data_IF_871866270438
#
_entry.id   IF_871866270438
#
_cell.length_a   1.000
_cell.length_b   1.000
_cell.length_c   1.000
_cell.angle_alpha   90.00
_cell.angle_beta   90.00
_cell.angle_gamma   90.00
#
_symmetry.space_group_name_H-M   'P 1'
#
loop_
_entity.id
_entity.type
_entity.pdbx_description
1 polymer ?
#
# COMPACT_ATOMS: atom_id res chain seq x y z
N UNK A 1 4.59 -11.10 -17.49
CA UNK A 1 3.72 -9.50 -17.76
C UNK A 1 2.13 -10.11 -18.61
N UNK A 2 2.27 -10.88 -19.73
CA UNK A 2 1.11 -11.70 -20.68
C UNK A 2 -0.15 -12.11 -19.53
N UNK A 3 0.27 -12.45 -18.67
CA UNK A 3 -0.01 -13.39 -17.46
C UNK A 3 -0.69 -13.04 -16.49
N UNK A 4 -0.26 -11.77 -16.26
CA UNK A 4 -0.97 -10.70 -14.98
C UNK A 4 -2.18 -10.08 -15.98
N UNK A 5 -1.69 -9.68 -17.15
CA UNK A 5 -2.71 -9.23 -18.31
C UNK A 5 -3.82 -9.88 -18.45
N UNK A 6 -3.46 -11.00 -18.34
CA UNK A 6 -4.68 -12.33 -18.96
C UNK A 6 -5.83 -12.29 -17.91
N UNK A 7 -4.98 -12.58 -16.33
CA UNK A 7 -5.71 -12.44 -15.20
C UNK A 7 -6.47 -11.26 -14.70
N UNK A 8 -6.38 -9.97 -15.26
CA UNK A 8 -6.78 -8.67 -14.95
C UNK A 8 -7.62 -8.90 -16.13
N UNK A 9 -7.47 -8.97 -17.41
CA UNK A 9 -8.72 -9.49 -18.56
C UNK A 9 -9.83 -10.28 -17.89
N UNK A 10 -9.17 -11.09 -17.57
CA UNK A 10 -10.39 -12.31 -16.85
C UNK A 10 -11.05 -12.10 -15.33
N UNK A 11 -10.60 -11.38 -14.52
CA UNK A 11 -11.41 -10.95 -13.60
C UNK A 11 -10.42 -9.65 -12.72
N UNK A 12 -10.64 -8.84 -12.54
CA UNK A 12 -10.20 -7.51 -11.61
C UNK A 12 -10.29 -7.63 -10.42
N UNK A 13 -11.12 -8.19 -9.14
CA UNK A 13 -11.08 -9.03 -8.00
C UNK A 13 -10.13 -10.18 -8.07
N UNK A 14 -9.69 -11.12 -8.74
CA UNK A 14 -8.95 -12.08 -8.64
C UNK A 14 -7.71 -11.75 -9.17
N UNK A 15 -7.41 -10.56 -9.68
CA UNK A 15 -6.34 -10.01 -10.00
C UNK A 15 -5.86 -8.96 -8.57
N UNK A 16 -7.05 -8.14 -8.11
CA UNK A 16 -6.54 -7.66 -6.77
C UNK A 16 -6.33 -8.89 -5.49
N UNK A 17 -6.98 -9.78 -5.87
CA UNK A 17 -6.88 -10.49 -4.04
C UNK A 17 -5.45 -11.17 -4.70
N UNK A 18 -4.93 -11.51 -5.61
CA UNK A 18 -3.69 -12.00 -5.67
C UNK A 18 -2.32 -11.02 -5.80
N UNK A 19 -2.60 -9.55 -5.69
CA UNK A 19 -1.85 -8.89 -5.70
C UNK A 19 -2.00 -8.35 -3.83
N UNK A 20 -3.01 -8.87 -3.41
CA UNK A 20 -2.94 -8.81 -1.64
C UNK A 20 -2.08 -9.96 -0.99
N UNK A 21 -2.69 -11.04 -1.71
CA UNK A 21 -1.69 -12.37 -1.23
C UNK A 21 -0.04 -12.50 -1.21
N UNK A 22 0.26 -11.78 -2.75
CA UNK A 22 1.81 -11.67 -2.81
C UNK A 22 2.51 -10.45 -1.79
N UNK A 23 1.98 -9.50 -1.83
CA UNK A 23 2.33 -8.47 -0.92
C UNK A 23 2.05 -8.95 0.29
N UNK A 24 1.04 -9.32 1.12
CA UNK A 24 1.17 -10.08 2.64
C UNK A 24 2.09 -10.87 2.66
N UNK A 25 2.31 -12.32 1.72
CA UNK A 25 3.49 -12.99 2.02
C UNK A 25 5.05 -12.58 1.62
N UNK A 26 5.03 -11.95 0.78
CA UNK A 26 6.55 -11.36 0.61
C UNK A 26 7.03 -10.09 1.28
N UNK A 27 6.09 -9.60 1.95
CA UNK A 27 6.33 -8.08 2.53
C UNK A 27 6.70 -8.89 4.08
N UNK A 28 5.48 -10.27 4.79
CA UNK A 28 6.22 -10.59 5.69
C UNK A 28 7.65 -11.87 6.09
N UNK A 29 7.95 -12.10 4.51
CA UNK A 29 9.48 -13.12 4.31
C UNK A 29 10.50 -12.03 4.36
N UNK A 30 10.01 -10.87 3.92
CA UNK A 30 10.84 -10.17 3.66
C UNK A 30 11.59 -9.37 4.95
N UNK A 31 10.83 -8.94 6.22
CA UNK A 31 10.55 -8.62 7.60
C UNK A 31 11.56 -9.75 8.14
N UNK A 32 11.30 -10.94 8.09
CA UNK A 32 11.45 -11.73 8.38
C UNK A 32 13.43 -11.96 8.00
N UNK A 33 13.42 -12.15 6.71
CA UNK A 33 14.78 -11.68 6.41
C UNK A 33 15.55 -10.73 6.64
N UNK A 34 14.77 -9.19 7.14
CA UNK A 34 16.05 -8.56 7.22
C UNK A 34 16.14 -8.82 9.09
N UNK A 35 15.10 -9.35 9.60
CA UNK A 35 15.98 -9.65 10.93
C UNK A 35 16.97 -10.59 11.24
N UNK A 36 16.73 -11.66 10.49
CA UNK A 36 18.61 -12.29 9.93
C UNK A 36 19.50 -11.81 8.98
N UNK A 37 19.47 -10.81 8.50
CA UNK A 37 20.26 -10.09 7.98
C UNK A 37 21.06 -9.11 9.04
N UNK A 38 20.32 -8.92 9.90
CA UNK A 38 20.77 -8.06 10.98
C UNK A 38 20.12 -6.45 11.07
N UNK A 39 20.05 -6.06 9.91
CA UNK A 39 19.44 -4.82 9.34
C UNK A 39 18.15 -4.62 9.41
N UNK A 40 17.42 -4.01 10.19
CA UNK A 40 16.24 -3.68 10.27
C UNK A 40 15.42 -3.19 9.27
N UNK A 41 14.42 -3.79 8.44
CA UNK A 41 13.85 -3.46 6.67
C UNK A 41 14.59 -3.04 5.71
N UNK A 42 15.82 -3.73 5.58
CA UNK A 42 16.98 -3.85 4.75
C UNK A 42 16.42 -4.45 3.40
N UNK A 43 15.90 -5.81 3.80
CA UNK A 43 15.20 -6.55 2.53
C UNK A 43 14.08 -6.08 2.44
N UNK A 44 12.67 -5.41 2.98
CA UNK A 44 11.97 -5.29 3.13
C UNK A 44 11.37 -4.16 2.44
N UNK A 45 12.29 -3.03 2.30
CA UNK A 45 12.69 -1.51 1.29
C UNK A 45 12.82 -2.74 -0.42
N UNK A 46 13.62 -3.37 -0.16
CA UNK A 46 14.28 -3.95 -1.52
C UNK A 46 13.12 -4.59 -1.93
N UNK A 47 12.20 -5.51 -1.42
CA UNK A 47 10.75 -6.23 -1.87
C UNK A 47 9.95 -5.17 -2.01
N UNK A 48 9.35 -4.38 -0.84
CA UNK A 48 8.52 -2.98 -1.47
C UNK A 48 8.75 -2.55 -2.75
N UNK A 49 10.28 -1.84 -3.11
CA UNK A 49 10.70 -1.07 -4.08
C UNK A 49 9.94 -2.16 -5.47
N UNK A 50 10.55 -3.31 -5.14
CA UNK A 50 10.49 -4.35 -6.33
C UNK A 50 9.07 -4.47 -6.81
N UNK A 51 8.36 -4.55 -5.97
CA UNK A 51 6.81 -4.75 -6.24
C UNK A 51 5.95 -3.27 -6.61
N UNK A 52 6.87 -2.21 -5.66
CA UNK A 52 5.96 -0.91 -6.01
C UNK A 52 6.13 -0.53 -8.09
N UNK A 53 7.66 -1.09 -7.96
CA UNK A 53 7.95 -0.88 -9.76
C UNK A 53 7.24 -1.92 -10.84
N UNK A 54 7.19 -3.49 -10.52
CA UNK A 54 6.10 -4.24 -10.97
C UNK A 54 4.81 -3.72 -11.43
N UNK A 55 4.18 -3.21 -9.91
CA UNK A 55 2.96 -2.62 -10.26
C UNK A 55 2.50 -1.44 -11.09
N UNK A 56 3.43 -0.67 -10.77
CA UNK A 56 3.47 0.64 -11.54
C UNK A 56 3.45 0.43 -13.37
N UNK A 57 4.74 -0.55 -13.51
CA UNK A 57 4.80 -1.00 -14.62
C UNK A 57 3.82 -1.50 -15.21
N UNK A 58 3.06 -2.13 -14.69
CA UNK A 58 1.77 -3.49 -15.35
C UNK A 58 0.40 -1.81 -15.36
N UNK A 59 0.84 -1.17 -14.76
CA UNK A 59 -0.48 0.25 -14.56
C UNK A 59 -0.09 0.97 -15.82
N UNK A 60 1.28 1.45 -15.72
CA UNK A 60 1.61 2.08 -17.18
C UNK A 60 1.10 1.72 -18.42
N UNK A 61 1.82 0.69 -18.50
CA UNK A 61 2.00 -0.61 -19.58
C UNK A 61 0.65 -0.46 -19.81
N UNK A 62 0.05 -0.71 -19.40
CA UNK A 62 -1.87 -1.09 -19.72
C UNK A 62 -2.52 0.70 -19.96
N UNK A 63 -2.11 1.49 -19.49
CA UNK A 63 -2.88 3.16 -20.05
C UNK A 63 -3.65 2.86 -18.58
N UNK A 64 -3.94 2.03 -17.37
CA UNK A 64 -4.75 2.35 -16.36
C UNK A 64 -4.28 3.33 -14.97
N UNK A 65 -3.57 4.46 -15.83
CA UNK A 65 -3.15 5.38 -14.14
C UNK A 65 -4.35 6.06 -13.84
N UNK A 66 -5.39 6.52 -14.79
CA UNK A 66 -6.05 7.51 -14.68
C UNK A 66 -7.63 6.65 -13.73
N UNK A 67 -7.75 5.55 -14.04
CA UNK A 67 -8.25 4.32 -13.21
C UNK A 67 -7.92 3.84 -11.79
N UNK A 68 -7.11 4.40 -11.70
CA UNK A 68 -6.18 3.66 -10.41
C UNK A 68 -5.45 5.43 -9.48
N UNK A 69 -5.95 5.98 -9.95
CA UNK A 69 -5.77 7.51 -9.30
C UNK A 69 -3.94 7.83 -9.50
N UNK A 70 -3.24 7.48 -10.66
CA UNK A 70 -2.13 7.79 -10.63
C UNK A 70 -1.93 8.68 -11.44
N UNK A 71 -2.73 10.06 -11.73
CA UNK A 71 -2.52 10.68 -12.28
C UNK A 71 -2.66 11.97 -11.78
N UNK A 72 -3.16 13.53 -12.48
CA UNK A 72 -2.44 14.53 -11.44
C UNK A 72 -3.87 14.71 -10.85
N UNK A 73 -4.34 15.64 -9.84
CA UNK A 73 -5.37 16.33 -8.99
C UNK A 73 -6.01 17.15 -9.93
N UNK A 74 -7.10 16.29 -9.95
CA UNK A 74 -8.66 17.19 -10.66
C UNK A 74 -9.01 18.23 -9.90
N UNK A 75 -8.83 18.52 -8.57
CA UNK A 75 -9.54 18.90 -7.36
C UNK A 75 -8.43 20.00 -7.34
N UNK A 76 -8.81 21.09 -7.16
CA UNK A 76 -8.42 22.69 -6.15
C UNK A 76 -7.39 22.12 -5.16
N UNK A 77 -6.55 22.23 -4.52
CA UNK A 77 -5.90 21.81 -3.32
C UNK A 77 -7.05 22.44 -2.11
N UNK A 78 -7.36 23.56 -2.35
CA UNK A 78 -8.32 24.74 -0.99
C UNK A 78 -9.61 23.74 -1.27
N UNK A 79 -10.28 22.47 -1.95
CA UNK A 79 -11.26 21.73 -1.95
C UNK A 79 -10.97 20.50 -1.08
N UNK A 80 -9.78 20.56 -0.36
CA UNK A 80 -9.32 19.83 0.25
C UNK A 80 -9.12 19.88 1.75
N UNK A 81 -9.50 21.41 2.40
CA UNK A 81 -9.53 21.48 3.63
C UNK A 81 -10.39 20.47 4.80
N UNK A 82 -11.53 20.23 3.82
CA UNK A 82 -12.28 19.14 4.63
C UNK A 82 -11.54 17.61 5.12
N UNK A 83 -10.31 17.91 5.07
CA UNK A 83 -9.34 16.65 5.39
C UNK A 83 -8.94 16.87 6.73
N UNK A 84 -8.77 18.49 7.34
CA UNK A 84 -8.45 19.49 8.00
C UNK A 84 -7.95 18.26 9.72
N UNK A 85 -9.41 17.94 10.16
CA UNK A 85 -9.02 16.50 10.84
C UNK A 85 -8.14 15.39 10.55
N UNK A 86 -7.82 14.55 9.36
CA UNK A 86 -7.29 13.61 9.25
C UNK A 86 -5.58 14.14 9.06
N UNK A 87 -5.45 15.42 8.84
CA UNK A 87 -4.14 16.24 9.18
C UNK A 87 -3.48 16.04 10.27
N UNK A 88 -4.80 16.55 11.27
CA UNK A 88 -4.10 16.54 12.73
C UNK A 88 -4.52 14.86 13.21
N UNK A 89 -4.97 14.53 13.03
CA UNK A 89 -4.41 12.64 13.01
C UNK A 89 -3.16 12.07 12.80
N UNK A 90 -2.80 13.17 11.73
CA UNK A 90 -1.71 12.55 11.52
C UNK A 90 -0.17 13.17 12.21
N UNK A 91 -0.44 14.10 12.11
CA UNK A 91 0.21 14.33 13.49
C UNK A 91 0.45 14.20 14.70
N UNK A 92 -0.95 13.46 15.47
CA UNK A 92 -1.11 12.38 16.71
C UNK A 92 0.37 11.60 17.20
N UNK A 93 1.36 11.18 16.31
CA UNK A 93 2.24 10.15 16.33
C UNK A 93 3.68 11.45 17.20
N UNK A 94 3.50 12.93 16.70
CA UNK A 94 4.58 13.94 17.02
C UNK A 94 4.03 14.25 18.27
N UNK A 95 3.23 14.02 19.33
CA UNK A 95 2.61 14.52 20.22
C UNK A 95 3.43 14.06 21.45
N UNK A 96 3.37 12.76 21.32
CA UNK A 96 4.41 12.30 22.23
C UNK A 96 6.12 12.68 22.73
N UNK A 97 6.55 13.42 21.28
CA UNK A 97 7.72 13.84 21.27
C UNK A 97 8.17 12.53 19.95
N UNK A 98 9.29 13.34 19.43
CA UNK A 98 10.21 12.09 18.42
C UNK A 98 11.50 11.92 19.13
N UNK A 99 11.45 10.13 19.43
CA UNK A 99 12.82 9.56 19.91
C UNK A 99 13.43 8.85 18.61
N UNK A 100 14.79 9.04 18.60
CA UNK A 100 15.55 9.21 17.44
C UNK A 100 16.23 7.58 18.13
N UNK A 101 15.49 6.70 18.11
CA UNK A 101 16.13 5.34 18.96
C UNK A 101 16.97 4.43 18.11
N UNK A 102 17.25 4.75 16.83
CA UNK A 102 17.99 3.96 15.72
C UNK A 102 19.22 4.87 15.38
N UNK A 103 19.83 4.21 14.50
CA UNK A 103 20.86 4.92 13.39
C UNK A 103 20.69 5.36 12.62
N UNK A 104 20.85 6.61 11.98
CA UNK A 104 20.69 7.16 10.61
C UNK A 104 20.28 5.94 9.72
N UNK A 105 21.30 5.80 8.96
CA UNK A 105 20.84 3.91 8.58
C UNK A 105 19.71 3.58 8.86
N UNK A 106 19.51 3.23 9.48
CA UNK A 106 18.15 2.14 10.14
C UNK A 106 17.28 2.95 10.12
N UNK A 107 16.89 4.51 10.58
CA UNK A 107 16.04 5.59 10.32
C UNK A 107 15.52 5.17 9.15
N UNK A 108 16.50 5.59 8.17
CA UNK A 108 16.29 6.19 6.86
C UNK A 108 15.46 4.62 6.32
N UNK A 109 16.26 3.71 6.18
CA UNK A 109 15.39 2.28 6.13
C UNK A 109 14.07 2.43 5.77
N UNK A 110 14.08 2.38 7.45
CA UNK A 110 12.56 2.33 7.94
C UNK A 110 11.51 3.30 7.31
N UNK A 111 11.50 4.96 7.19
CA UNK A 111 10.87 5.87 6.89
C UNK A 111 10.76 4.95 5.08
N UNK A 112 11.88 4.68 4.40
CA UNK A 112 11.84 4.37 2.72
C UNK A 112 10.99 3.31 2.90
N UNK A 113 11.36 2.15 3.41
CA UNK A 113 9.94 0.97 3.65
C UNK A 113 8.79 1.42 4.08
N UNK A 114 8.56 2.26 4.36
CA UNK A 114 7.13 2.87 5.48
C UNK A 114 6.55 3.58 4.02
N UNK A 115 7.49 3.94 3.58
CA UNK A 115 6.72 4.64 2.11
C UNK A 115 6.10 3.79 1.16
N UNK A 116 6.75 2.92 0.82
CA UNK A 116 6.17 1.77 -0.10
C UNK A 116 5.69 1.08 0.41
N UNK A 117 5.26 0.89 1.46
CA UNK A 117 4.44 -0.06 2.30
C UNK A 117 3.24 1.07 2.23
N UNK A 118 2.88 1.90 2.55
CA UNK A 118 2.10 2.73 2.43
C UNK A 118 1.42 3.24 0.97
N UNK A 119 2.58 3.29 0.30
CA UNK A 119 2.57 3.15 -1.16
C UNK A 119 1.63 2.46 -2.14
N UNK A 120 2.16 1.07 -1.25
CA UNK A 120 1.65 -0.37 -1.84
C UNK A 120 0.15 -0.58 -1.62
N UNK A 121 0.01 -0.28 -0.42
CA UNK A 121 -1.30 -0.70 0.76
C UNK A 121 -2.12 -0.06 -0.26
N UNK A 122 -2.27 1.46 -0.49
CA UNK A 122 -3.22 2.29 -1.33
C UNK A 122 -3.56 1.37 -2.14
N UNK A 123 -2.61 1.46 -3.38
CA UNK A 123 -2.87 1.27 -4.60
C UNK A 123 -3.31 -0.19 -4.78
N UNK A 124 -3.30 -1.41 -3.75
CA UNK A 124 -3.77 -2.33 -3.65
C UNK A 124 -4.66 -2.68 -3.10
N UNK A 125 -5.60 -1.92 -2.01
CA UNK A 125 -6.45 -2.10 -1.60
C UNK A 125 -7.84 -0.95 -2.00
N UNK A 126 -7.07 0.40 -2.05
CA UNK A 126 -7.81 1.64 -3.09
C UNK A 126 -7.72 1.31 -4.43
N UNK A 127 -6.76 1.26 -4.67
CA UNK A 127 -6.84 1.24 -6.42
C UNK A 127 -6.88 -0.29 -6.74
N UNK A 128 -6.82 -1.62 -6.77
CA UNK A 128 -7.10 -2.40 -7.70
C UNK A 128 -8.64 -2.59 -6.68
N UNK A 129 -8.58 -3.24 -5.57
CA UNK A 129 -9.83 -3.91 -4.94
C UNK A 129 -10.80 -3.06 -4.98
N UNK A 130 -10.89 -1.74 -4.50
CA UNK A 130 -12.20 -0.83 -4.31
C UNK A 130 -12.70 -0.73 -5.92
N UNK A 131 -11.62 -0.27 -6.68
CA UNK A 131 -11.94 -0.24 -8.09
C UNK A 131 -12.80 -1.25 -9.06
N UNK A 132 -12.25 -2.53 -8.80
CA UNK A 132 -12.79 -3.83 -9.08
C UNK A 132 -14.51 -4.17 -8.65
N UNK A 133 -14.67 -3.79 -7.60
CA UNK A 133 -16.22 -3.76 -6.94
C UNK A 133 -17.08 -2.61 -6.87
N UNK A 134 -16.54 -1.40 -7.32
CA UNK A 134 -17.41 -0.02 -6.87
C UNK A 134 -18.28 -0.07 -7.89
N UNK A 135 -18.06 -0.64 -9.17
CA UNK A 135 -19.04 -0.37 -10.31
C UNK A 135 -20.18 -1.07 -10.09
N UNK A 136 -20.06 -2.77 -9.47
CA UNK A 136 -21.01 -3.42 -9.37
C UNK A 136 -22.25 -3.17 -7.81
N UNK A 137 -21.27 -2.29 -7.05
CA UNK A 137 -21.33 -2.63 -5.70
C UNK A 137 -20.87 -1.41 -4.82
N UNK A 138 -21.33 -0.08 -4.90
CA UNK A 138 -20.20 0.70 -4.43
C UNK A 138 -20.19 0.64 -2.83
N UNK A 139 -21.45 0.17 -2.25
CA UNK A 139 -21.44 0.16 -1.02
C UNK A 139 -20.33 -1.22 -0.28
N UNK A 140 -20.60 -2.16 -0.97
CA UNK A 140 -19.93 -3.96 -0.86
C UNK A 140 -18.52 -2.77 -0.96
N UNK A 141 -17.98 -2.65 -2.02
CA UNK A 141 -16.77 -1.84 -2.51
C UNK A 141 -16.04 -1.16 -1.01
N UNK A 142 -16.77 -0.31 -0.66
CA UNK A 142 -16.12 0.24 0.97
C UNK A 142 -16.40 -0.46 1.84
N UNK A 143 -17.25 -1.25 1.84
CA UNK A 143 -16.88 -2.21 3.21
C UNK A 143 -16.25 -3.14 3.34
N UNK A 144 -15.93 -3.95 1.92
CA UNK A 144 -14.99 -4.89 1.72
C UNK A 144 -13.54 -4.58 1.76
N UNK A 145 -13.10 -3.06 1.24
CA UNK A 145 -12.02 -3.16 0.79
C UNK A 145 -11.08 -2.52 2.25
N UNK A 146 -12.41 -1.87 3.21
CA UNK A 146 -11.91 -1.00 4.58
C UNK A 146 -11.65 -2.41 5.64
N UNK A 147 -12.48 -3.26 5.25
CA UNK A 147 -12.38 -4.65 6.06
C UNK A 147 -11.30 -5.40 5.77
N UNK A 148 -10.84 -5.45 4.62
CA UNK A 148 -9.48 -6.56 4.31
C UNK A 148 -8.33 -5.53 4.87
N UNK A 149 -8.37 -4.17 4.56
CA UNK A 149 -7.42 -3.07 4.82
C UNK A 149 -7.10 -3.15 6.77
N UNK A 150 -8.41 -3.23 7.67
CA UNK A 150 -8.54 -2.99 8.85
C UNK A 150 -7.84 -4.77 9.26
N UNK A 151 -7.98 -5.48 8.84
CA UNK A 151 -7.68 -7.07 9.58
C UNK A 151 -5.89 -6.86 8.89
N UNK A 152 -5.68 -6.82 7.64
CA UNK A 152 -3.98 -6.64 7.74
C UNK A 152 -3.39 -5.97 8.81
N UNK A 153 -3.98 -5.25 9.57
CA UNK A 153 -3.20 -4.15 10.12
C UNK A 153 -3.75 -5.06 12.09
N UNK A 154 -4.75 -5.17 12.06
CA UNK A 154 -5.07 -5.93 13.53
C UNK A 154 -3.96 -7.24 13.11
N UNK A 155 -3.53 -8.12 12.20
CA UNK A 155 -2.62 -9.27 11.99
C UNK A 155 -1.22 -8.37 12.46
N UNK A 156 -0.74 -7.72 12.33
CA UNK A 156 0.11 -6.98 12.44
C UNK A 156 0.51 -6.45 13.86
N UNK A 157 -0.66 -6.59 14.66
CA UNK A 157 -1.15 -6.13 16.12
C UNK A 157 -0.96 -7.28 17.14
N UNK A 158 -1.58 -8.15 16.48
CA UNK A 158 -1.06 -9.64 17.32
C UNK A 158 0.45 -9.72 16.96
N UNK A 159 1.14 -10.23 16.19
CA UNK A 159 2.63 -10.34 15.62
C UNK A 159 3.98 -9.59 16.61
N UNK A 160 3.89 -8.32 16.44
CA UNK A 160 4.32 -7.40 17.28
C UNK A 160 4.36 -7.20 18.94
#
# INVERSE_FOLDING_TARGET
MKLLKKLYDKSKIWFAISWIIAYCVLMSVADTLSAFVGVDKSVTLVVGLLLSALILYFVYKNNLSDIYGLCRPKVKPGAMLFYIPLLIMLTANFWYGVKLNYGIISTLLYILSMLCVGFLEELIFRGLLFNAMRKDNFRAAVIVSSVTFGIGHIINLING
#
